data_IF_653500671882
#
_entry.id   IF_653500671882
#
_cell.length_a   1.000
_cell.length_b   1.000
_cell.length_c   1.000
_cell.angle_alpha   90.00
_cell.angle_beta   90.00
_cell.angle_gamma   90.00
#
_symmetry.space_group_name_H-M   'P 1'
#
loop_
_entity.id
_entity.type
_entity.pdbx_description
1 polymer ?
#
# COMPACT_ATOMS: atom_id res chain seq x y z
N UNK A 1 -27.13 -26.22 -26.41
CA UNK A 1 -26.10 -27.21 -26.38
C UNK A 1 -26.04 -26.85 -24.31
N UNK A 2 -26.68 -27.46 -24.11
CA UNK A 2 -27.01 -27.65 -22.25
C UNK A 2 -25.78 -28.47 -22.03
N UNK A 3 -24.91 -27.91 -21.23
CA UNK A 3 -24.33 -28.93 -20.63
C UNK A 3 -25.18 -28.91 -19.09
N UNK A 4 -25.05 -30.17 -19.05
CA UNK A 4 -25.89 -30.99 -17.72
C UNK A 4 -24.88 -31.33 -16.39
N UNK A 5 -24.81 -30.89 -15.47
CA UNK A 5 -24.10 -30.95 -14.64
C UNK A 5 -23.58 -32.02 -13.98
N UNK A 6 -22.58 -32.67 -13.90
CA UNK A 6 -21.67 -33.84 -13.29
C UNK A 6 -22.07 -34.26 -12.29
N UNK A 7 -23.17 -35.62 -11.84
CA UNK A 7 -23.65 -35.81 -11.32
C UNK A 7 -22.38 -37.24 -11.01
N UNK A 8 -21.62 -36.47 -9.64
CA UNK A 8 -20.40 -37.54 -8.82
C UNK A 8 -20.93 -38.30 -8.39
N UNK A 9 -20.96 -39.44 -8.35
CA UNK A 9 -21.07 -40.71 -7.77
C UNK A 9 -19.67 -40.89 -6.86
N UNK A 10 -20.21 -40.64 -5.46
CA UNK A 10 -19.87 -41.04 -4.21
C UNK A 10 -19.53 -42.36 -3.69
N UNK A 11 -19.62 -43.17 -4.18
CA UNK A 11 -20.14 -44.39 -3.70
C UNK A 11 -18.95 -45.48 -3.44
N UNK A 12 -17.90 -44.73 -3.72
CA UNK A 12 -16.64 -45.32 -3.42
C UNK A 12 -15.37 -45.37 -3.49
N UNK A 13 -15.12 -43.59 -2.63
CA UNK A 13 -14.09 -43.62 -2.23
C UNK A 13 -14.21 -42.53 -1.18
N UNK A 14 -14.88 -42.46 0.19
CA UNK A 14 -14.90 -41.12 1.24
C UNK A 14 -13.49 -40.50 1.51
N UNK A 15 -12.63 -40.74 0.94
CA UNK A 15 -11.42 -39.92 1.31
C UNK A 15 -11.46 -38.71 0.12
N UNK A 16 -11.30 -39.45 -1.02
CA UNK A 16 -11.61 -38.18 -2.08
C UNK A 16 -12.81 -37.45 -2.21
N UNK A 17 -14.00 -37.75 -1.99
CA UNK A 17 -15.29 -36.86 -1.83
C UNK A 17 -15.05 -35.98 -0.65
N UNK A 18 -14.59 -36.13 0.29
CA UNK A 18 -13.81 -35.76 1.89
C UNK A 18 -13.06 -33.82 1.33
N UNK A 19 -12.13 -34.61 0.58
CA UNK A 19 -11.11 -33.88 0.29
C UNK A 19 -11.19 -32.85 -0.81
N UNK A 20 -12.61 -33.13 -1.71
CA UNK A 20 -13.13 -32.56 -2.83
C UNK A 20 -13.99 -31.71 -2.28
N UNK A 21 -15.03 -32.17 -1.64
CA UNK A 21 -15.90 -30.95 -0.70
C UNK A 21 -15.29 -29.71 0.11
N UNK A 22 -13.99 -30.42 0.79
CA UNK A 22 -13.30 -29.30 1.54
C UNK A 22 -11.99 -28.18 0.44
N UNK A 23 -11.60 -28.76 -0.73
CA UNK A 23 -11.44 -28.15 -1.60
C UNK A 23 -12.70 -27.00 -2.54
N UNK A 24 -14.21 -27.30 -2.62
CA UNK A 24 -14.94 -26.80 -3.20
C UNK A 24 -15.53 -25.34 -1.76
N UNK A 25 -15.38 -25.75 -0.56
CA UNK A 25 -15.67 -24.93 0.46
C UNK A 25 -14.45 -23.94 0.84
N UNK A 26 -13.79 -24.11 0.48
CA UNK A 26 -11.96 -23.40 0.32
C UNK A 26 -11.79 -22.68 -0.32
N UNK A 27 -13.16 -22.46 -1.15
CA UNK A 27 -12.31 -21.50 -2.92
C UNK A 27 -12.92 -19.78 -2.23
N UNK A 28 -12.26 -19.16 -1.45
CA UNK A 28 -12.37 -17.98 -1.55
C UNK A 28 -12.19 -17.17 -2.92
N UNK A 29 -13.54 -16.61 -3.29
CA UNK A 29 -13.52 -15.55 -4.54
C UNK A 29 -12.52 -14.92 -4.72
N UNK A 30 -11.29 -15.56 -5.68
CA UNK A 30 -10.37 -14.62 -5.81
C UNK A 30 -10.04 -13.86 -5.47
N UNK A 31 -10.96 -12.97 -6.61
CA UNK A 31 -11.63 -11.15 -6.43
C UNK A 31 -11.79 -10.84 -4.75
N UNK A 32 -12.77 -11.66 -4.01
CA UNK A 32 -12.53 -11.28 -2.30
C UNK A 32 -11.05 -11.08 -2.14
N UNK A 33 -10.29 -11.93 -2.35
CA UNK A 33 -9.09 -12.06 -1.78
C UNK A 33 -8.13 -11.01 -2.14
N UNK A 34 -7.92 -11.01 -2.77
CA UNK A 34 -7.47 -9.61 -3.93
C UNK A 34 -8.04 -8.05 -3.32
N UNK A 35 -9.05 -7.78 -3.41
CA UNK A 35 -9.69 -6.94 -2.89
C UNK A 35 -8.90 -6.46 -1.38
N UNK A 36 -9.05 -7.47 -0.83
CA UNK A 36 -8.45 -7.74 0.81
C UNK A 36 -6.96 -7.24 1.12
N UNK A 37 -5.93 -7.79 0.43
CA UNK A 37 -5.04 -7.88 0.20
C UNK A 37 -4.78 -6.69 -0.12
N UNK A 38 -5.24 -5.88 -1.08
CA UNK A 38 -4.85 -4.45 -1.64
C UNK A 38 -5.38 -3.56 0.01
N UNK A 39 -6.27 -3.60 0.19
CA UNK A 39 -6.28 -2.84 1.53
C UNK A 39 -5.75 -3.07 2.83
N UNK A 40 -5.51 -4.14 3.03
CA UNK A 40 -4.67 -4.50 3.54
C UNK A 40 -3.12 -3.93 3.67
N UNK A 41 -2.53 -3.71 1.94
CA UNK A 41 -1.26 -3.23 1.96
C UNK A 41 -1.41 -1.87 1.94
N UNK A 42 -2.52 -1.19 1.50
CA UNK A 42 -2.73 0.44 1.84
C UNK A 42 -2.82 0.95 3.24
N UNK A 43 -3.76 -0.02 4.38
CA UNK A 43 -3.51 0.08 5.72
C UNK A 43 -1.61 0.25 6.76
N UNK A 44 -1.22 -1.12 5.83
CA UNK A 44 0.31 -1.35 6.24
C UNK A 44 1.10 -0.20 5.53
N UNK A 45 0.64 -0.18 4.92
CA UNK A 45 1.57 1.36 3.90
C UNK A 45 1.22 2.82 5.22
N UNK A 46 -0.09 2.87 5.75
CA UNK A 46 -0.50 4.64 5.80
C UNK A 46 0.00 4.19 7.35
N UNK A 47 0.17 3.03 7.90
CA UNK A 47 0.77 2.66 9.32
C UNK A 47 1.98 3.31 9.45
N UNK A 48 2.80 1.77 8.31
CA UNK A 48 4.42 2.93 8.60
C UNK A 48 4.67 4.03 8.05
N UNK A 49 3.81 4.45 7.49
CA UNK A 49 4.42 6.20 7.11
C UNK A 49 3.94 6.90 8.32
N UNK A 50 3.27 6.77 8.59
CA UNK A 50 2.84 7.07 10.27
C UNK A 50 3.37 7.27 11.33
N UNK A 51 3.87 5.84 11.37
CA UNK A 51 5.39 5.52 12.26
C UNK A 51 6.47 6.12 11.84
N UNK A 52 6.92 6.04 10.64
CA UNK A 52 8.23 6.69 10.51
C UNK A 52 8.02 8.41 10.37
N UNK A 53 7.17 9.03 10.12
CA UNK A 53 7.06 10.69 10.22
C UNK A 53 6.87 10.89 12.22
N UNK A 54 6.36 9.93 12.97
CA UNK A 54 6.23 10.25 13.84
C UNK A 54 7.66 10.09 15.19
N UNK A 55 8.35 9.21 13.84
CA UNK A 55 9.48 9.07 14.69
C UNK A 55 10.36 10.51 14.15
N UNK A 56 10.23 10.93 12.76
CA UNK A 56 10.62 12.13 12.02
C UNK A 56 9.86 13.59 12.94
N UNK A 57 8.97 13.46 13.82
CA UNK A 57 8.62 14.73 14.59
C UNK A 57 9.77 14.70 15.92
N UNK A 58 9.65 13.58 16.48
CA UNK A 58 11.05 13.51 17.34
C UNK A 58 12.29 14.20 17.08
N UNK A 59 12.72 14.14 16.08
CA UNK A 59 13.90 14.88 15.48
C UNK A 59 13.95 16.31 15.06
N UNK A 60 12.53 16.25 14.34
CA UNK A 60 12.68 17.75 14.23
C UNK A 60 11.41 17.75 14.25
N UNK A 61 10.92 18.35 15.58
CA UNK A 61 10.05 18.60 16.34
C UNK A 61 8.95 19.97 15.30
N UNK A 62 7.71 19.71 15.10
CA UNK A 62 7.22 20.90 14.50
C UNK A 62 6.68 22.15 15.43
N UNK A 63 6.76 23.09 14.63
CA UNK A 63 6.47 24.26 15.76
C UNK A 63 5.25 24.07 16.66
N UNK A 64 4.98 24.71 17.60
CA UNK A 64 3.95 25.04 18.67
C UNK A 64 2.60 26.01 17.72
N UNK A 65 1.22 25.42 18.23
CA UNK A 65 0.45 25.96 17.39
C UNK A 65 0.23 25.50 15.65
N UNK A 66 0.97 25.14 14.98
CA UNK A 66 0.50 24.65 13.95
C UNK A 66 -0.38 23.59 13.49
N UNK A 67 -1.03 24.86 12.87
CA UNK A 67 -2.95 23.44 12.38
C UNK A 67 -3.02 23.52 11.01
N UNK A 68 -2.31 22.58 10.05
CA UNK A 68 -2.75 22.50 8.67
C UNK A 68 -4.46 22.73 8.57
N UNK A 69 -5.10 22.35 9.24
CA UNK A 69 -6.72 23.09 9.19
C UNK A 69 -7.27 24.04 9.55
N UNK A 70 -6.73 24.70 10.56
CA UNK A 70 -7.00 26.13 10.96
C UNK A 70 -6.36 27.29 10.84
N UNK A 71 -4.93 27.01 10.32
CA UNK A 71 -4.03 28.22 9.46
C UNK A 71 -3.18 27.26 7.93
N UNK A 72 -4.08 27.30 7.18
CA UNK A 72 -3.53 26.47 5.82
C UNK A 72 -2.02 27.48 5.49
N UNK A 73 -2.10 28.81 5.30
CA UNK A 73 -0.77 29.67 5.25
C UNK A 73 0.03 29.77 5.90
N UNK A 74 -0.23 29.89 7.26
CA UNK A 74 0.89 29.55 8.63
C UNK A 74 1.42 28.03 7.79
N UNK A 75 0.70 27.09 7.59
CA UNK A 75 1.22 25.50 7.61
C UNK A 75 2.32 25.94 6.38
N UNK A 76 2.20 26.51 5.50
CA UNK A 76 2.38 26.18 3.90
C UNK A 76 3.93 27.58 4.24
N UNK A 77 3.99 28.39 5.22
CA UNK A 77 5.51 29.16 5.46
C UNK A 77 6.45 28.31 6.05
N UNK A 78 5.85 27.53 7.45
CA UNK A 78 6.38 26.28 7.86
C UNK A 78 7.34 25.76 6.98
N UNK A 79 6.50 24.73 6.33
CA UNK A 79 6.46 23.81 5.37
C UNK A 79 8.04 23.65 4.41
N UNK A 80 7.46 25.12 3.91
CA UNK A 80 9.04 25.93 3.24
C UNK A 80 9.84 26.26 4.14
N UNK A 81 10.10 26.53 5.34
CA UNK A 81 10.95 27.08 6.21
C UNK A 81 11.07 25.28 6.82
N UNK A 82 11.03 24.29 6.15
CA UNK A 82 11.69 22.95 7.45
C UNK A 82 12.88 22.76 7.09
N UNK A 83 14.01 22.14 7.61
CA UNK A 83 14.99 21.88 7.32
C UNK A 83 14.89 20.72 6.29
N UNK A 84 15.86 20.41 5.38
CA UNK A 84 15.97 19.40 4.16
C UNK A 84 16.16 18.06 4.53
N UNK A 85 16.52 17.84 6.09
CA UNK A 85 16.53 16.30 6.62
C UNK A 85 15.23 16.05 7.35
N UNK A 86 14.26 16.60 7.09
CA UNK A 86 12.99 16.52 7.70
C UNK A 86 12.20 16.27 6.75
N UNK A 87 12.33 17.04 5.03
CA UNK A 87 11.76 16.23 4.49
C UNK A 87 12.12 14.86 3.64
N UNK A 88 13.37 14.84 3.54
CA UNK A 88 14.80 13.39 3.60
C UNK A 88 13.59 12.42 4.16
N UNK A 89 12.93 12.44 5.60
CA UNK A 89 12.70 11.77 6.51
C UNK A 89 11.14 11.15 6.26
N UNK A 90 10.13 12.13 5.46
CA UNK A 90 8.86 11.96 5.39
C UNK A 90 9.41 11.34 3.29
N UNK A 91 10.51 11.29 2.61
CA UNK A 91 10.34 10.62 1.46
C UNK A 91 10.62 9.43 1.95
N UNK A 92 11.61 9.07 2.62
CA UNK A 92 12.09 7.85 3.09
C UNK A 92 10.34 6.84 3.71
N UNK A 93 9.85 7.49 4.28
CA UNK A 93 8.69 7.52 5.35
C UNK A 93 7.89 6.60 3.89
N UNK A 94 7.49 7.80 3.11
CA UNK A 94 6.83 7.06 1.71
C UNK A 94 7.16 6.07 0.85
N UNK A 95 8.75 6.09 1.18
CA UNK A 95 9.38 4.82 0.11
C UNK A 95 8.85 3.82 0.88
N UNK A 96 9.43 3.58 2.08
CA UNK A 96 9.44 2.02 3.20
C UNK A 96 7.68 1.92 3.33
N UNK A 97 6.69 2.67 3.63
CA UNK A 97 5.57 2.17 3.50
C UNK A 97 4.99 1.47 2.49
N UNK A 98 5.17 2.48 1.35
CA UNK A 98 4.38 2.08 0.26
C UNK A 98 5.52 0.58 -0.53
N UNK A 99 6.48 0.21 -0.08
CA UNK A 99 7.42 -0.80 -0.07
C UNK A 99 6.57 -2.02 0.09
N UNK A 100 6.28 -1.81 1.74
CA UNK A 100 6.11 -2.47 3.01
C UNK A 100 4.57 -3.05 2.27
N UNK A 101 3.71 -1.88 1.96
CA UNK A 101 2.19 -2.14 1.41
C UNK A 101 2.09 -3.11 0.42
N UNK A 102 3.00 -2.51 -0.61
CA UNK A 102 3.38 -3.37 -2.06
C UNK A 102 3.59 -5.07 -1.85
N UNK A 103 4.87 -5.41 -1.06
CA UNK A 103 5.19 -5.99 -0.98
C UNK A 103 3.63 -7.39 -0.05
N UNK A 104 3.33 -6.91 0.88
CA UNK A 104 2.30 -7.24 1.28
C UNK A 104 1.25 -7.96 0.39
N UNK A 105 0.16 -6.87 -0.17
CA UNK A 105 -0.38 -7.04 -1.58
C UNK A 105 0.00 -8.66 -2.38
N UNK A 106 1.19 -8.26 -2.95
CA UNK A 106 1.46 -8.80 -3.74
C UNK A 106 1.50 -10.26 -3.47
N UNK A 107 2.15 -10.43 -1.97
CA UNK A 107 2.48 -11.97 -1.57
C UNK A 107 1.34 -12.55 -0.90
N UNK A 108 0.29 -11.85 -0.60
CA UNK A 108 -0.92 -12.91 -0.40
C UNK A 108 -1.58 -12.92 -1.57
N UNK A 109 -1.64 -12.09 -2.81
CA UNK A 109 -2.44 -12.85 -3.79
C UNK A 109 -1.38 -13.56 -4.69
N UNK A 110 0.01 -13.42 -4.67
CA UNK A 110 0.91 -14.03 -5.64
C UNK A 110 1.15 -13.38 -7.34
N UNK A 111 0.91 -12.12 -7.31
CA UNK A 111 0.72 -11.22 -8.57
C UNK A 111 1.48 -10.18 -8.05
N UNK A 112 2.51 -9.85 -9.19
CA UNK A 112 2.94 -8.28 -9.12
C UNK A 112 2.54 -7.11 -9.18
N UNK A 113 1.61 -7.35 -10.10
CA UNK A 113 0.52 -6.30 -10.21
C UNK A 113 -0.72 -5.79 -8.98
N UNK A 114 -0.84 -6.40 -8.10
CA UNK A 114 -1.28 -6.02 -6.76
C UNK A 114 -0.82 -5.36 -5.87
N UNK A 115 0.71 -5.38 -6.12
CA UNK A 115 1.49 -4.27 -5.06
C UNK A 115 1.59 -3.17 -5.98
N UNK A 116 1.87 -2.98 -7.43
CA UNK A 116 1.41 -1.56 -7.91
C UNK A 116 0.14 -0.52 -7.87
N UNK A 117 -0.89 -1.71 -7.36
CA UNK A 117 -2.20 -1.18 -7.59
C UNK A 117 -1.97 -0.52 -5.96
N UNK A 118 -1.24 -1.06 -4.90
CA UNK A 118 -1.40 -0.13 -3.89
C UNK A 118 -0.47 0.84 -3.79
N UNK A 119 0.79 0.91 -4.92
CA UNK A 119 1.61 1.76 -4.99
C UNK A 119 0.73 3.04 -5.39
N UNK A 120 -0.43 2.77 -6.69
CA UNK A 120 -0.68 4.18 -7.56
C UNK A 120 -1.86 4.92 -6.47
N UNK A 121 -2.44 3.65 -5.60
CA UNK A 121 -2.85 4.41 -4.15
C UNK A 121 -2.37 5.70 -2.82
N UNK A 122 -1.15 4.78 -2.84
CA UNK A 122 -0.72 5.53 -2.37
C UNK A 122 0.27 6.95 -2.92
N UNK A 123 0.87 7.08 -3.89
CA UNK A 123 0.93 7.88 -5.33
C UNK A 123 -0.46 9.03 -4.96
N UNK A 124 -1.12 8.52 -5.44
CA UNK A 124 -2.30 9.52 -4.94
C UNK A 124 -2.52 10.20 -3.65
N UNK A 125 -2.17 9.61 -2.58
CA UNK A 125 -2.38 10.27 -1.09
C UNK A 125 -1.16 11.44 -1.42
N UNK A 126 -0.02 11.00 -2.00
CA UNK A 126 1.09 12.04 -1.94
C UNK A 126 0.82 12.82 -2.77
N UNK A 127 0.29 12.89 -3.89
CA UNK A 127 -0.09 14.01 -4.68
C UNK A 127 -1.09 14.86 -4.05
N UNK A 128 -1.67 14.16 -3.79
CA UNK A 128 -2.81 15.12 -2.46
C UNK A 128 -2.47 15.73 -1.64
N UNK A 129 -1.52 15.05 -0.35
CA UNK A 129 -0.48 16.01 0.40
C UNK A 129 -0.35 17.14 -0.74
N UNK A 130 1.03 16.94 -1.20
CA UNK A 130 1.39 18.02 -2.20
C UNK A 130 1.04 18.98 -2.57
N UNK A 131 -0.12 18.62 -3.08
CA UNK A 131 -1.27 19.73 -3.49
C UNK A 131 -2.33 20.69 -2.58
N UNK A 132 -2.49 19.91 -1.36
CA UNK A 132 -2.52 20.39 -0.20
C UNK A 132 -1.63 22.22 0.74
N UNK A 133 -0.64 21.39 0.57
CA UNK A 133 0.50 21.96 0.89
C UNK A 133 1.86 21.93 -0.14
N UNK A 134 1.79 23.36 -0.37
CA UNK A 134 2.75 23.48 -1.37
C UNK A 134 4.92 23.21 -0.59
N UNK A 135 5.14 22.24 -1.56
CA UNK A 135 6.20 21.85 -1.29
C UNK A 135 7.59 22.34 -1.54
N UNK A 136 8.84 22.05 -1.55
CA UNK A 136 9.60 22.46 -2.44
C UNK A 136 9.77 21.57 -4.02
N UNK A 137 10.05 22.68 -4.77
CA UNK A 137 10.33 21.81 -5.81
C UNK A 137 10.48 20.25 -6.23
N UNK A 138 11.98 20.18 -5.73
CA UNK A 138 12.86 18.94 -6.04
C UNK A 138 11.74 17.69 -4.99
N UNK A 139 11.59 18.27 -3.55
CA UNK A 139 10.43 16.80 -3.18
C UNK A 139 9.22 16.65 -3.64
N UNK A 140 8.51 17.83 -4.31
CA UNK A 140 7.52 17.00 -5.51
C UNK A 140 7.69 15.84 -6.69
N UNK A 141 9.28 16.30 -7.07
CA UNK A 141 9.11 15.65 -8.25
C UNK A 141 10.18 14.36 -7.54
N UNK A 142 10.41 14.20 -6.47
CA UNK A 142 11.02 12.96 -6.06
C UNK A 142 9.85 12.54 -5.32
N UNK A 143 9.20 12.91 -4.57
CA UNK A 143 8.17 12.57 -3.97
C UNK A 143 6.95 11.33 -4.75
N UNK A 144 7.05 12.00 -6.30
CA UNK A 144 5.84 11.64 -7.11
C UNK A 144 6.73 10.12 -7.47
N UNK A 145 8.02 10.77 -7.79
CA UNK A 145 8.62 9.02 -8.50
C UNK A 145 8.40 7.76 -7.77
N UNK A 146 8.94 8.62 -6.55
CA UNK A 146 9.28 7.20 -5.49
C UNK A 146 8.49 6.06 -5.20
N UNK A 147 7.14 6.82 -5.51
CA UNK A 147 5.81 5.81 -5.15
C UNK A 147 5.81 4.62 -6.09
N UNK A 148 6.21 4.47 -7.14
CA UNK A 148 6.26 3.64 -8.39
C UNK A 148 7.56 2.84 -8.11
N UNK A 149 8.64 3.04 -8.26
CA UNK A 149 9.54 2.52 -7.86
C UNK A 149 9.92 1.40 -6.53
N UNK A 150 9.27 2.17 -5.24
CA UNK A 150 9.15 1.48 -4.33
C UNK A 150 8.13 0.89 -4.35
N UNK A 151 6.91 0.94 -4.64
CA UNK A 151 5.59 -0.50 -4.75
C UNK A 151 6.40 -1.52 -6.11
N UNK A 152 7.19 -1.29 -7.03
CA UNK A 152 7.90 -1.85 -8.27
C UNK A 152 8.63 -3.18 -7.44
N UNK A 153 9.32 -3.05 -6.37
CA UNK A 153 10.59 -3.44 -5.61
C UNK A 153 10.18 -4.57 -4.78
N UNK A 154 9.32 -3.69 -3.99
CA UNK A 154 8.09 -4.10 -2.84
C UNK A 154 7.49 -5.75 -3.76
N UNK A 155 6.74 -4.95 -4.63
CA UNK A 155 5.78 -6.46 -5.63
C UNK A 155 6.72 -7.16 -5.74
N UNK A 156 8.17 -7.13 -6.53
CA UNK A 156 8.82 -7.77 -7.34
C UNK A 156 9.99 -8.57 -6.26
N UNK A 157 10.28 -8.27 -5.30
CA UNK A 157 10.56 -8.97 -3.97
C UNK A 157 9.47 -9.92 -3.18
N UNK A 158 8.20 -9.41 -3.26
CA UNK A 158 6.85 -10.67 -3.16
C UNK A 158 6.88 -11.83 -3.84
N UNK A 159 7.51 -11.83 -4.83
CA UNK A 159 6.95 -12.28 -6.12
C UNK A 159 8.67 -12.91 -6.66
N UNK A 160 9.07 -13.64 -6.53
CA UNK A 160 10.31 -14.14 -7.11
C UNK A 160 9.88 -14.76 -8.62
N UNK A 161 10.66 -14.71 -9.78
CA UNK A 161 10.14 -15.67 -10.49
C UNK A 161 8.77 -15.30 -11.48
N UNK A 162 7.63 -14.46 -11.14
CA UNK A 162 6.99 -14.30 -11.60
C UNK A 162 7.44 -13.49 -13.01
#
# INVERSE_FOLDING_TARGET
>A
MTDAPAVVDCAHGGTLCAALVTQLIHRESPMVRALLAVIAGIAVSALTIGLLESIGHSMYPPPEGLDPYGDPEGFAVAVKQMPTGALAVVLLAWAMGTFIGAWLAARIVGRPFYGLLVGGVMMLGGVSNIVTVPHPWWFTVIGILLFLPSAYAGARLATPGS
#
